data_IF_047202851609
#
_entry.id   IF_047202851609
#
_cell.length_a   1.000
_cell.length_b   1.000
_cell.length_c   1.000
_cell.angle_alpha   90.00
_cell.angle_beta   90.00
_cell.angle_gamma   90.00
#
_symmetry.space_group_name_H-M   'P 1'
#
loop_
_entity.id
_entity.type
_entity.pdbx_description
1 polymer ?
#
# COMPACT_ATOMS: atom_id res chain seq x y z
N UNK A 1 20.80 -6.48 -7.11
CA UNK A 1 19.75 -6.47 -8.71
C UNK A 1 20.33 -5.42 -8.87
N UNK A 2 20.71 -5.10 -10.60
CA UNK A 2 21.31 -4.53 -11.48
C UNK A 2 20.67 -3.46 -12.23
N UNK A 3 20.62 -2.57 -12.76
CA UNK A 3 19.95 -1.62 -13.47
C UNK A 3 19.61 -2.46 -14.57
N UNK A 4 19.52 -3.63 -14.77
CA UNK A 4 19.11 -3.99 -16.21
C UNK A 4 18.03 -4.82 -15.40
N UNK A 5 17.44 -5.04 -14.27
CA UNK A 5 16.31 -5.91 -13.32
C UNK A 5 15.13 -4.67 -13.36
N UNK A 6 15.76 -3.52 -13.89
CA UNK A 6 14.42 -2.52 -13.76
C UNK A 6 13.43 -2.75 -14.46
N UNK A 7 12.32 -2.20 -14.49
CA UNK A 7 11.52 -1.88 -13.39
C UNK A 7 11.42 -2.93 -12.27
N UNK A 8 11.80 -3.03 -11.13
CA UNK A 8 11.20 -4.06 -10.64
C UNK A 8 9.68 -3.71 -9.33
N UNK A 9 9.43 -4.50 -9.38
CA UNK A 9 7.89 -4.45 -8.84
C UNK A 9 7.74 -5.21 -7.83
N UNK A 10 7.07 -4.95 -6.75
CA UNK A 10 6.86 -5.99 -5.37
C UNK A 10 5.12 -5.44 -4.55
N UNK A 11 4.57 -6.45 -4.61
CA UNK A 11 2.92 -6.51 -4.08
C UNK A 11 2.83 -6.94 -2.95
N UNK A 12 2.10 -6.52 -2.42
CA UNK A 12 1.66 -6.88 -0.96
C UNK A 12 0.05 -7.01 -0.30
N UNK A 13 -0.60 -7.62 -0.16
CA UNK A 13 -1.74 -7.73 0.90
C UNK A 13 -1.59 -7.35 2.25
N UNK A 14 -0.83 -6.77 2.48
CA UNK A 14 -0.62 -6.14 4.15
C UNK A 14 -1.51 -5.41 4.98
N UNK A 15 -1.47 -6.02 6.03
CA UNK A 15 -2.67 -5.23 7.19
C UNK A 15 -1.76 -3.89 6.91
N UNK A 16 -2.53 -2.72 6.87
CA UNK A 16 -2.51 -1.34 7.72
C UNK A 16 -3.44 -1.45 8.81
N UNK A 17 -2.71 -0.37 9.77
CA UNK A 17 -3.64 -0.24 10.71
C UNK A 17 -3.59 1.62 11.34
N UNK A 18 -4.20 2.13 10.88
CA UNK A 18 -4.35 3.99 11.01
C UNK A 18 -5.49 4.39 12.09
N UNK A 19 -4.90 5.41 12.71
CA UNK A 19 -5.66 5.67 14.08
C UNK A 19 -6.50 6.88 13.74
N UNK A 20 -7.63 6.50 13.11
CA UNK A 20 -8.80 7.45 12.26
C UNK A 20 -9.47 7.34 13.90
N UNK A 21 -10.22 9.27 13.61
CA UNK A 21 -10.89 9.23 14.35
C UNK A 21 -11.98 8.48 14.72
N UNK A 22 -12.89 8.07 15.87
CA UNK A 22 -13.96 6.86 16.30
C UNK A 22 -15.03 8.17 15.42
N UNK A 23 -15.46 9.13 15.50
CA UNK A 23 -16.63 9.75 14.81
C UNK A 23 -16.48 9.61 13.20
N UNK A 24 -15.30 9.40 12.96
CA UNK A 24 -15.60 9.68 11.16
C UNK A 24 -15.29 7.90 10.92
N UNK A 25 -15.72 7.19 11.46
CA UNK A 25 -15.63 4.88 11.03
C UNK A 25 -16.89 5.54 10.08
N UNK A 26 -16.96 4.85 9.13
CA UNK A 26 -18.27 4.41 8.53
C UNK A 26 -18.40 3.27 7.52
N UNK A 27 -19.15 1.92 8.58
CA UNK A 27 -18.88 0.71 7.79
C UNK A 27 -17.80 0.33 7.26
N UNK A 28 -17.76 -0.66 5.96
CA UNK A 28 -16.61 -0.73 5.21
C UNK A 28 -16.02 0.19 4.49
N UNK A 29 -16.23 0.97 4.10
CA UNK A 29 -15.97 3.07 3.86
C UNK A 29 -14.52 3.58 4.15
N UNK A 30 -14.30 3.40 5.72
CA UNK A 30 -13.92 4.12 7.02
C UNK A 30 -13.73 3.13 8.02
N UNK A 31 -12.18 2.38 7.80
CA UNK A 31 -12.13 1.55 9.00
C UNK A 31 -10.65 2.21 9.39
N UNK A 32 -10.07 1.17 10.70
CA UNK A 32 -9.08 1.42 10.97
C UNK A 32 -8.06 0.43 10.79
N UNK A 33 -8.35 -0.75 10.25
CA UNK A 33 -7.31 -1.42 9.58
C UNK A 33 -7.83 -2.22 8.20
N UNK A 34 -7.32 -2.30 7.69
CA UNK A 34 -7.52 -2.54 6.09
C UNK A 34 -6.22 -3.43 5.41
N UNK A 35 -6.49 -4.52 4.73
CA UNK A 35 -5.44 -4.94 3.92
C UNK A 35 -5.89 -4.01 2.44
N UNK A 36 -4.73 -3.72 1.61
CA UNK A 36 -4.62 -3.05 0.72
C UNK A 36 -3.86 -3.78 -0.41
N UNK A 37 -4.38 -3.75 -1.68
CA UNK A 37 -3.92 -4.12 -2.91
C UNK A 37 -2.03 -3.31 -2.90
N UNK A 38 -1.53 -3.24 -2.30
CA UNK A 38 -0.25 -2.43 -2.34
C UNK A 38 0.88 -2.82 -2.86
N UNK A 39 1.24 -1.83 -3.49
CA UNK A 39 2.54 -2.19 -4.55
C UNK A 39 3.16 -1.26 -5.08
N UNK A 40 4.77 -1.83 -4.91
CA UNK A 40 5.77 -0.51 -5.03
C UNK A 40 6.55 -1.16 -6.26
N UNK A 41 7.09 0.55 -6.85
CA UNK A 41 7.52 -0.19 -8.30
C UNK A 41 9.14 1.01 -7.97
N UNK A 42 9.78 0.17 -8.11
CA UNK A 42 11.39 1.03 -8.33
C UNK A 42 11.71 0.96 -9.89
N UNK A 43 12.52 1.62 -10.76
CA UNK A 43 12.43 2.14 -11.62
C UNK A 43 13.95 3.02 -11.76
N UNK A 44 13.86 3.87 -13.17
CA UNK A 44 15.10 4.87 -13.54
C UNK A 44 14.04 5.58 -13.70
N UNK A 45 14.55 7.29 -13.70
CA UNK A 45 13.77 7.69 -13.76
C UNK A 45 13.68 8.20 -15.62
N UNK A 46 14.22 7.87 -16.36
CA UNK A 46 13.71 7.27 -17.49
C UNK A 46 12.86 6.93 -18.44
#
# INVERSE_FOLDING_TARGET
>A
KSYRDLPLRFSEFGNCHRCEPSGALHGLMRVRNMVQDDAHIFCTEE
#
